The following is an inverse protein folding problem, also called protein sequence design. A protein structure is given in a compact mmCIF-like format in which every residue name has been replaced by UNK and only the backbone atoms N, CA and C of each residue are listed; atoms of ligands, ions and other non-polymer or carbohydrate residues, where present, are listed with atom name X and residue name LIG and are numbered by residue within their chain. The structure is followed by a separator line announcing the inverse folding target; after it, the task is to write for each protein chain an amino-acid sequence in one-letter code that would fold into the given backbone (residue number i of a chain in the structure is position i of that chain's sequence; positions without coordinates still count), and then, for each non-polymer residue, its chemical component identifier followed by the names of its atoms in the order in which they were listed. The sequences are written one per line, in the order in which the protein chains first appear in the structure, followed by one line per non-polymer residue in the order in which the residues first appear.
data_IF_054716221499
#
_entry.id   IF_054716221499
#
_cell.length_a   1.000
_cell.length_b   1.000
_cell.length_c   1.000
_cell.angle_alpha   90.00
_cell.angle_beta   90.00
_cell.angle_gamma   90.00
#
_symmetry.space_group_name_H-M   'P 1'
#
loop_
_entity.id
_entity.type
_entity.pdbx_description
1 polymer ?
#
# COMPACT_ATOMS: atom_id res chain seq x y z
N UNK A 1 -1.63 9.96 -22.90
CA UNK A 1 -2.53 9.02 -22.40
C UNK A 1 -2.83 9.25 -21.14
N UNK A 2 -3.97 9.52 -20.42
CA UNK A 2 -4.36 9.45 -18.80
C UNK A 2 -4.54 7.76 -19.02
N UNK A 3 -3.64 7.53 -18.04
CA UNK A 3 -3.68 6.01 -16.91
C UNK A 3 -4.78 5.94 -16.61
N UNK A 4 -5.46 4.71 -16.70
CA UNK A 4 -6.70 4.55 -15.83
C UNK A 4 -6.28 4.04 -14.80
N UNK A 5 -6.83 4.50 -13.44
CA UNK A 5 -6.37 3.92 -12.38
C UNK A 5 -6.97 2.74 -11.84
N UNK A 6 -6.05 1.79 -11.52
CA UNK A 6 -6.53 0.78 -11.06
C UNK A 6 -7.37 0.47 -9.91
N UNK A 7 -8.40 -0.58 -9.84
CA UNK A 7 -9.62 -1.09 -9.00
C UNK A 7 -8.56 -0.68 -7.40
N UNK A 8 -7.20 -1.73 -7.91
CA UNK A 8 -6.25 -1.77 -6.45
C UNK A 8 -5.73 -1.11 -6.06
N UNK A 9 -5.00 0.09 -6.82
CA UNK A 9 -4.60 1.84 -6.33
C UNK A 9 -5.84 2.37 -5.49
N UNK A 10 -6.61 2.10 -6.35
CA UNK A 10 -8.06 2.91 -5.69
C UNK A 10 -8.41 2.43 -3.98
N UNK A 11 -8.24 1.40 -3.87
CA UNK A 11 -8.55 0.43 -2.29
C UNK A 11 -7.02 0.51 -1.63
N UNK A 12 -5.72 0.67 -2.34
CA UNK A 12 -4.05 1.14 -1.30
C UNK A 12 -4.87 2.02 -1.23
N UNK A 13 -5.05 3.34 -1.93
CA UNK A 13 -5.09 4.84 -1.30
C UNK A 13 -6.03 5.17 -0.06
N UNK A 14 -7.11 4.71 0.07
CA UNK A 14 -8.58 4.32 0.68
C UNK A 14 -7.88 3.75 2.28
N UNK A 15 -7.01 2.40 1.53
CA UNK A 15 -7.01 1.98 3.18
C UNK A 15 -5.63 2.72 3.97
N UNK A 16 -4.64 3.42 3.26
CA UNK A 16 -3.49 4.17 3.67
C UNK A 16 -4.15 6.10 4.34
N UNK A 17 -4.98 6.26 3.69
CA UNK A 17 -5.44 7.73 3.82
C UNK A 17 -6.42 7.16 5.22
N UNK A 18 -6.98 6.19 5.18
CA UNK A 18 -7.90 6.10 6.41
C UNK A 18 -7.31 6.27 7.65
N UNK A 19 -6.04 5.50 7.77
CA UNK A 19 -4.99 5.33 9.00
C UNK A 19 -4.43 6.95 8.84
N UNK A 20 -4.84 7.62 8.69
CA UNK A 20 -3.92 9.75 8.16
C UNK A 20 -3.01 9.14 7.46
N UNK A 21 -1.94 8.35 6.85
CA UNK A 21 -1.20 8.48 5.95
C UNK A 21 -1.23 10.17 5.11
N UNK A 22 -0.18 10.46 5.39
CA UNK A 22 -0.17 12.22 4.62
C UNK A 22 -0.09 11.64 2.69
N UNK A 23 -0.29 12.64 2.27
CA UNK A 23 -0.61 12.03 0.54
C UNK A 23 0.52 12.00 0.34
N UNK A 24 1.58 12.76 0.59
CA UNK A 24 3.52 12.60 0.33
C UNK A 24 3.82 11.09 0.48
N UNK A 25 3.23 10.75 1.59
CA UNK A 25 3.91 9.30 2.09
C UNK A 25 3.00 8.06 1.43
N UNK A 26 1.87 8.03 0.67
CA UNK A 26 0.72 7.49 -0.17
C UNK A 26 1.42 7.10 -1.72
N UNK A 27 1.83 8.80 -2.12
CA UNK A 27 1.90 8.96 -3.28
C UNK A 27 3.33 8.38 -3.45
N UNK A 28 4.19 8.41 -2.49
CA UNK A 28 5.66 7.45 -2.50
C UNK A 28 5.31 6.13 -3.06
N UNK A 29 4.29 5.34 -1.82
CA UNK A 29 4.64 4.02 -1.30
C UNK A 29 3.95 3.64 -2.71
N UNK A 30 2.88 4.11 -3.31
CA UNK A 30 2.40 3.85 -4.34
C UNK A 30 2.92 4.16 -6.11
N UNK A 31 4.07 4.79 -6.25
CA UNK A 31 4.69 5.40 -6.95
C UNK A 31 4.07 6.33 -7.73
N UNK A 32 2.85 6.88 -7.04
CA UNK A 32 1.85 8.52 -7.85
C UNK A 32 2.20 9.70 -7.15
N UNK A 33 2.37 10.86 -7.86
CA UNK A 33 2.84 11.80 -7.37
C UNK A 33 1.33 12.32 -6.54
N UNK A 34 1.66 13.33 -5.45
CA UNK A 34 1.07 13.32 -4.08
C UNK A 34 -0.05 14.36 -4.19
N UNK A 35 -0.49 14.98 -5.61
CA UNK A 35 -1.09 15.74 -6.25
C UNK A 35 -2.21 14.79 -6.96
N UNK A 36 -1.76 13.43 -7.52
CA UNK A 36 -3.17 12.31 -8.25
C UNK A 36 -3.59 12.14 -6.56
N UNK A 37 -2.95 11.72 -5.97
CA UNK A 37 -3.50 10.84 -4.37
C UNK A 37 -4.52 12.19 -3.76
N UNK A 38 -4.21 13.31 -3.54
CA UNK A 38 -5.14 14.05 -3.50
C UNK A 38 -6.49 14.72 -4.36
N UNK A 39 -6.51 14.26 -5.46
CA UNK A 39 -7.38 14.24 -6.23
C UNK A 39 -8.11 12.98 -6.16
N UNK A 40 -7.70 11.99 -6.17
CA UNK A 40 -8.03 11.18 -5.98
C UNK A 40 -9.14 10.94 -4.80
N UNK A 41 -8.64 11.37 -3.41
CA UNK A 41 -9.22 11.15 -2.31
C UNK A 41 -10.24 12.23 -2.15
N UNK A 42 -10.26 13.52 -2.88
CA UNK A 42 -11.68 14.58 -2.84
C UNK A 42 -12.60 14.10 -3.66
N UNK A 43 -12.42 13.53 -4.64
CA UNK A 43 -13.46 13.05 -6.14
C UNK A 43 -14.19 11.82 -5.78
N UNK A 44 -13.39 10.67 -4.65
CA UNK A 44 -14.04 9.66 -4.02
C UNK A 44 -14.46 9.74 -2.63
N UNK A 45 -13.86 10.88 -1.49
CA UNK A 45 -14.40 11.12 -0.90
C UNK A 45 -13.43 9.95 0.42
N UNK A 46 -12.11 9.82 0.07
CA UNK A 46 -11.38 8.80 1.10
C UNK A 46 -10.99 10.18 2.03
N UNK A 47 -11.27 9.85 3.54
CA UNK A 47 -11.02 10.65 4.14
C UNK A 47 -10.37 10.30 5.33
N UNK A 48 -9.80 10.74 5.90
CA UNK A 48 -8.49 10.14 7.13
C UNK A 48 -9.30 10.03 8.35
N UNK A 49 -8.61 8.95 9.04
CA UNK A 49 -9.67 9.39 10.43
C UNK A 49 -8.38 9.22 11.56
N UNK A 50 -8.44 9.59 12.57
CA UNK A 50 -7.41 9.58 13.78
C UNK A 50 -6.34 10.95 13.74
N UNK A 51 -5.40 10.56 14.38
CA UNK A 51 -4.08 11.68 14.21
C UNK A 51 -3.13 11.31 13.27
N UNK A 52 -3.08 12.14 12.87
CA UNK A 52 -1.69 12.36 11.49
C UNK A 52 -0.73 11.40 11.75
N UNK A 53 -0.33 10.34 11.18
CA UNK A 53 1.10 9.77 11.21
C UNK A 53 2.15 10.47 11.00
N UNK A 54 2.98 10.21 12.44
CA UNK A 54 4.32 10.79 12.63
C UNK A 54 5.68 10.55 11.73
N UNK A 55 6.59 11.02 11.82
CA UNK A 55 7.68 10.67 10.91
C UNK A 55 8.20 9.15 11.30
N UNK A 56 8.09 8.85 12.59
CA UNK A 56 8.39 7.28 12.99
C UNK A 56 7.42 6.35 12.90
N UNK A 57 6.32 6.67 12.92
CA UNK A 57 5.69 5.65 12.12
C UNK A 57 5.80 5.28 11.16
N UNK A 58 5.77 6.58 9.77
CA UNK A 58 6.03 6.32 8.37
C UNK A 58 7.26 5.72 8.18
N UNK A 59 8.50 5.60 9.23
CA UNK A 59 9.57 5.20 8.68
C UNK A 59 9.49 3.31 9.10
N UNK A 60 8.32 2.97 9.69
CA UNK A 60 8.49 1.54 10.22
C UNK A 60 6.34 1.04 10.01
N UNK A 61 6.36 1.78 8.98
CA UNK A 61 5.02 1.71 8.33
C UNK A 61 4.60 0.09 8.04
N UNK A 62 3.48 -0.18 9.11
CA UNK A 62 3.40 -1.79 9.13
C UNK A 62 2.72 -1.95 7.68
N UNK A 63 3.13 -1.94 6.44
CA UNK A 63 2.44 -1.99 5.27
C UNK A 63 2.71 -3.81 4.52
N UNK A 64 1.89 -4.28 4.12
CA UNK A 64 1.83 -5.61 3.14
C UNK A 64 2.99 -5.28 2.32
N UNK A 65 3.73 -6.63 2.24
CA UNK A 65 5.16 -5.71 0.59
C UNK A 65 4.29 -6.37 -0.75
N UNK A 66 3.22 -6.85 -0.57
CA UNK A 66 2.45 -7.12 -2.21
C UNK A 66 1.57 -5.73 -1.97
N UNK A 67 0.76 -5.55 -1.03
CA UNK A 67 -0.42 -5.17 -1.58
C UNK A 67 -0.47 -3.66 -0.94
N UNK A 68 0.69 -3.10 -0.19
CA UNK A 68 1.43 -2.34 0.36
C UNK A 68 -0.29 -1.35 1.34
N UNK A 69 -1.05 -2.35 1.56
CA UNK A 69 -2.13 -1.93 2.42
C UNK A 69 -1.84 -1.72 4.12
N UNK A 70 -2.44 -1.39 4.70
CA UNK A 70 -1.85 -1.23 6.22
C UNK A 70 -2.07 -2.91 6.92
N UNK A 71 -0.93 -3.64 7.58
CA UNK A 71 -1.25 -4.74 7.82
C UNK A 71 -2.03 -5.14 9.40
N UNK A 72 -3.47 -5.32 9.44
CA UNK A 72 -4.24 -6.06 10.52
C UNK A 72 -3.19 -5.70 11.89
N UNK A 73 -3.75 -5.13 12.78
CA UNK A 73 -3.60 -5.22 14.36
C UNK A 73 -3.61 -7.09 15.07
N UNK A 74 -4.08 -7.82 14.11
CA UNK A 74 -3.89 -9.22 14.63
C UNK A 74 -2.89 -9.72 14.02
N UNK A 75 -2.22 -9.18 13.10
CA UNK A 75 -0.71 -9.83 12.47
C UNK A 75 0.27 -9.84 14.01
N UNK A 76 0.62 -10.85 14.07
CA UNK A 76 2.09 -10.91 14.37
C UNK A 76 3.12 -9.72 14.36
N UNK A 77 3.78 -9.27 15.10
CA UNK A 77 5.15 -7.83 15.14
C UNK A 77 5.43 -8.29 13.72
N UNK A 78 6.36 -8.22 12.69
CA UNK A 78 7.05 -8.36 11.59
C UNK A 78 7.00 -9.39 10.75
N UNK A 79 5.09 -9.43 10.81
CA UNK A 79 3.81 -9.91 9.64
C UNK A 79 4.84 -8.84 8.07
N UNK A 80 4.96 -9.28 7.20
CA UNK A 80 5.43 -9.05 5.56
C UNK A 80 3.90 -8.73 4.94
N UNK A 81 3.09 -9.69 5.04
CA UNK A 81 1.96 -9.49 4.50
C UNK A 81 0.61 -9.72 5.35
N UNK A 82 -0.61 -8.85 4.54
CA UNK A 82 -2.09 -8.75 5.30
C UNK A 82 -2.81 -10.16 5.50
N UNK A 83 -2.38 -11.17 4.16
CA UNK A 83 -3.02 -12.05 3.98
C UNK A 83 -2.08 -13.53 3.34
N UNK A 84 -2.41 -15.09 3.43
CA UNK A 84 -1.39 -15.99 2.78
C UNK A 84 -1.40 -15.41 1.00
N UNK A 85 -2.73 -15.12 0.79
CA UNK A 85 -2.95 -14.83 -0.66
C UNK A 85 -1.58 -13.79 -1.07
N UNK A 86 -1.75 -12.57 -0.19
CA UNK A 86 -0.78 -11.71 -0.36
C UNK A 86 0.50 -12.13 -0.63
N UNK A 87 0.93 -12.98 0.59
CA UNK A 87 2.20 -13.73 0.74
C UNK A 87 2.55 -14.67 -0.51
N UNK A 88 1.68 -15.55 -1.09
CA UNK A 88 1.53 -16.30 -2.24
C UNK A 88 1.68 -15.69 -3.87
N UNK A 89 1.17 -14.78 -3.86
CA UNK A 89 1.26 -14.04 -5.12
C UNK A 89 2.75 -13.55 -5.10
N UNK A 90 2.95 -12.93 -4.31
CA UNK A 90 4.29 -11.92 -3.74
C UNK A 90 5.53 -12.70 -4.08
N UNK A 91 5.69 -14.49 -3.59
CA UNK A 91 6.84 -15.23 -4.12
C UNK A 91 6.43 -15.76 -5.41
N UNK A 92 5.30 -16.09 -5.98
CA UNK A 92 4.84 -16.56 -7.25
C UNK A 92 5.79 -14.78 -8.55
N UNK A 93 5.49 -13.77 -8.06
CA UNK A 93 6.15 -12.81 -8.88
C UNK A 93 7.33 -12.35 -8.94
N UNK A 94 8.07 -12.71 -7.43
CA UNK A 94 9.54 -12.59 -7.09
C UNK A 94 10.25 -13.82 -7.29
N UNK A 95 9.84 -15.00 -7.66
CA UNK A 95 10.33 -16.06 -7.76
C UNK A 95 10.89 -16.05 -8.97
N UNK A 96 11.91 -15.32 -9.51
CA UNK A 96 12.66 -15.70 -10.55
C UNK A 96 12.97 -17.35 -10.97
N UNK A 97 12.33 -17.84 -11.97
CA UNK A 97 12.74 -19.53 -12.04
C UNK A 97 14.20 -19.41 -12.67
N UNK A 98 14.66 -19.96 -11.32
CA UNK A 98 16.08 -20.76 -11.96
C UNK A 98 16.08 -21.74 -13.01
N UNK A 99 16.12 -21.07 -14.24
CA UNK A 99 16.50 -22.53 -15.22
C UNK A 99 17.67 -23.41 -14.64
N UNK A 100 17.48 -24.15 -14.56
CA UNK A 100 17.91 -25.66 -14.03
C UNK A 100 18.73 -26.01 -15.32
N UNK A 101 19.95 -25.19 -15.97
CA UNK A 101 20.54 -25.63 -17.35
C UNK A 101 21.13 -27.10 -16.82
N UNK A 102 19.91 -27.98 -17.53
CA UNK A 102 20.43 -29.48 -17.67
C UNK A 102 21.57 -29.67 -19.11
#
# INVERSE_FOLDING_TARGET
MRRTMTEQQLEQIAALRKENYPYSFIGRELGLSPNTVKSICQRKGFAASGARKTKAEKQNAPLCRYCHKPLPETKRRGALFCSDYCRTKWYRENRKVTEIRT
#
